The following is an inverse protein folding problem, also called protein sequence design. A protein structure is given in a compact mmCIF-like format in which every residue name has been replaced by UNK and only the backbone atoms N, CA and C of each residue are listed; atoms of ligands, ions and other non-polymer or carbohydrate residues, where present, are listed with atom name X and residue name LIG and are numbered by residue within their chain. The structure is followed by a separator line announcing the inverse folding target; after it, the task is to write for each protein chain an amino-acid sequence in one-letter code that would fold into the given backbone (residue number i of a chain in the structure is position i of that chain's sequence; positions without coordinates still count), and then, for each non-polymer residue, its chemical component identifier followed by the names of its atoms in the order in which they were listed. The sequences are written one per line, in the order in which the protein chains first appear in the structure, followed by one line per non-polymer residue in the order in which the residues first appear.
data_IF_663258100337
#
_entry.id   IF_663258100337
#
_cell.length_a   1.000
_cell.length_b   1.000
_cell.length_c   1.000
_cell.angle_alpha   90.00
_cell.angle_beta   90.00
_cell.angle_gamma   90.00
#
_symmetry.space_group_name_H-M   'P 1'
#
loop_
_entity.id
_entity.type
_entity.pdbx_description
1 polymer ?
#
# COMPACT_ATOMS: atom_id res chain seq x y z
N UNK A 1 1.39 -18.88 13.22
CA UNK A 1 1.69 -17.60 13.41
C UNK A 1 3.40 -17.85 13.02
N UNK A 2 4.47 -17.14 12.47
CA UNK A 2 5.64 -17.11 12.82
C UNK A 2 6.10 -15.29 13.01
N UNK A 3 6.97 -15.26 13.53
CA UNK A 3 7.98 -13.91 13.68
C UNK A 3 7.90 -13.30 12.40
N UNK A 4 8.52 -14.18 11.19
CA UNK A 4 8.18 -12.91 10.16
C UNK A 4 6.63 -12.99 9.13
N UNK A 5 5.72 -13.47 9.79
CA UNK A 5 3.73 -13.40 9.48
C UNK A 5 3.84 -12.18 10.43
N UNK A 6 4.02 -11.95 11.39
CA UNK A 6 4.14 -11.06 12.48
C UNK A 6 4.91 -9.77 11.97
N UNK A 7 5.78 -9.68 11.73
CA UNK A 7 6.96 -8.45 11.04
C UNK A 7 6.23 -7.81 10.01
N UNK A 8 5.89 -8.90 8.85
CA UNK A 8 5.78 -8.33 7.65
C UNK A 8 4.06 -8.05 7.83
N UNK A 9 3.36 -8.17 8.68
CA UNK A 9 1.91 -7.37 8.94
C UNK A 9 2.43 -6.04 9.48
N UNK A 10 3.02 -5.94 10.26
CA UNK A 10 3.36 -4.54 11.24
C UNK A 10 4.33 -3.57 9.89
N UNK A 11 5.11 -3.87 9.18
CA UNK A 11 5.70 -3.43 8.27
C UNK A 11 4.84 -2.77 7.15
N UNK A 12 3.80 -3.55 7.21
CA UNK A 12 2.85 -3.13 5.91
C UNK A 12 1.58 -2.22 6.56
N UNK A 13 1.67 -2.67 7.60
CA UNK A 13 0.50 -1.38 8.41
C UNK A 13 0.77 0.26 8.68
N UNK A 14 2.23 -0.26 8.99
CA UNK A 14 2.79 1.08 9.50
C UNK A 14 3.23 1.95 8.12
N UNK A 15 3.43 0.92 6.87
CA UNK A 15 4.03 2.00 5.50
C UNK A 15 2.82 2.24 5.19
N UNK A 16 1.46 1.77 5.38
CA UNK A 16 0.24 2.46 4.71
C UNK A 16 -0.27 3.17 5.69
N UNK A 17 -0.24 3.22 7.10
CA UNK A 17 -0.45 4.62 8.16
C UNK A 17 0.58 5.72 7.15
N UNK A 18 1.55 5.57 7.18
CA UNK A 18 2.55 6.70 6.77
C UNK A 18 2.19 7.11 5.51
N UNK A 19 1.81 6.46 4.21
CA UNK A 19 1.17 6.87 3.16
C UNK A 19 0.06 7.53 3.10
N UNK A 20 -1.11 7.12 3.80
CA UNK A 20 -2.17 7.50 4.37
C UNK A 20 -2.47 8.97 4.58
N UNK A 21 -1.27 9.47 5.89
CA UNK A 21 -1.52 10.95 6.90
C UNK A 21 -0.26 11.31 6.16
N UNK A 22 0.39 11.07 4.95
CA UNK A 22 0.87 12.10 4.13
C UNK A 22 -0.30 12.84 3.19
N UNK A 23 -0.59 11.76 2.41
CA UNK A 23 -1.56 12.19 1.86
C UNK A 23 -2.76 12.62 2.03
N UNK A 24 -3.15 12.44 3.39
CA UNK A 24 -4.51 13.46 3.82
C UNK A 24 -3.61 15.06 4.52
N UNK A 25 -2.28 14.90 5.02
CA UNK A 25 -1.76 16.08 5.49
C UNK A 25 -1.78 16.97 3.72
N UNK A 26 -1.01 16.52 2.89
CA UNK A 26 -1.08 17.46 1.73
C UNK A 26 -2.36 17.99 1.09
N UNK A 27 -3.76 16.75 1.08
CA UNK A 27 -4.76 17.67 1.17
C UNK A 27 -4.90 18.77 1.37
N UNK A 28 -5.20 18.56 2.81
CA UNK A 28 -5.58 19.43 3.76
C UNK A 28 -4.77 21.19 3.66
N UNK A 29 -3.32 20.83 3.53
CA UNK A 29 -2.07 21.92 3.12
C UNK A 29 -3.05 23.03 1.84
N UNK A 30 -3.64 22.05 1.11
CA UNK A 30 -4.31 23.23 -0.10
C UNK A 30 -5.84 23.58 0.32
N UNK A 31 -6.51 22.75 1.38
CA UNK A 31 -7.57 23.10 1.75
C UNK A 31 -7.76 24.59 2.00
N UNK A 32 -9.02 25.62 1.96
CA UNK A 32 -9.58 27.08 2.30
C UNK A 32 -9.87 26.84 3.92
N UNK A 33 -10.12 25.78 4.37
CA UNK A 33 -10.06 25.55 5.74
C UNK A 33 -9.56 24.09 6.45
N UNK A 34 -8.76 24.35 6.55
CA UNK A 34 -8.58 22.81 7.20
C UNK A 34 -8.34 22.22 8.54
N UNK A 35 -9.41 22.92 9.21
CA UNK A 35 -10.24 22.98 10.35
C UNK A 35 -11.74 22.24 10.12
N UNK A 36 -12.47 22.68 9.26
CA UNK A 36 -13.69 22.02 8.73
C UNK A 36 -14.03 20.46 8.51
N UNK A 37 -14.77 20.64 9.72
CA UNK A 37 -14.50 18.48 9.37
C UNK A 37 -15.29 17.66 8.47
N UNK A 38 -15.60 18.66 7.47
CA UNK A 38 -15.40 18.04 5.40
C UNK A 38 -14.74 18.22 5.16
N UNK A 39 -13.52 18.91 5.59
CA UNK A 39 -12.34 18.73 4.67
C UNK A 39 -11.24 18.11 5.39
N UNK A 40 -11.45 17.61 6.56
CA UNK A 40 -11.23 16.40 7.47
C UNK A 40 -11.07 15.06 6.96
N UNK A 41 -12.86 14.75 6.84
CA UNK A 41 -13.34 13.55 5.86
C UNK A 41 -12.95 13.57 4.45
N UNK A 42 -12.56 14.68 3.69
CA UNK A 42 -12.15 14.75 2.21
C UNK A 42 -10.61 14.19 2.18
N UNK A 43 -9.80 14.90 3.00
CA UNK A 43 -8.25 14.38 3.20
C UNK A 43 -8.45 12.88 3.84
N UNK A 44 -9.15 12.39 4.90
CA UNK A 44 -8.88 11.13 5.34
C UNK A 44 -9.01 10.96 4.01
N UNK A 45 -10.05 10.52 2.62
CA UNK A 45 -10.35 9.82 1.79
C UNK A 45 -9.73 10.09 0.54
N UNK A 46 -9.07 11.31 0.63
CA UNK A 46 -7.91 11.18 -0.44
C UNK A 46 -6.86 10.65 0.22
N UNK A 47 -6.03 10.38 1.57
CA UNK A 47 -4.98 9.89 1.98
C UNK A 47 -5.41 8.32 1.88
N UNK A 48 -6.16 7.68 1.81
CA UNK A 48 -6.87 6.43 1.80
C UNK A 48 -6.46 6.01 0.40
N UNK A 49 -6.80 6.76 -0.56
CA UNK A 49 -7.01 6.61 -1.92
C UNK A 49 -5.18 6.34 -2.52
N UNK A 50 -4.76 7.63 -2.13
CA UNK A 50 -3.26 7.55 -2.26
C UNK A 50 -2.66 6.22 -1.45
N UNK A 51 -3.46 5.75 -0.25
CA UNK A 51 -2.19 4.53 0.10
C UNK A 51 -2.87 3.75 -0.55
N UNK A 52 -4.06 3.64 -1.77
CA UNK A 52 -4.59 2.08 -2.15
C UNK A 52 -3.83 2.45 -3.39
N UNK A 53 -3.51 3.57 -3.99
CA UNK A 53 -2.93 3.08 -5.37
C UNK A 53 -1.52 2.99 -5.62
N UNK A 54 -0.98 2.95 -4.38
CA UNK A 54 0.86 2.84 -3.91
C UNK A 54 1.02 1.32 -3.47
N UNK A 55 -0.40 0.52 -3.03
CA UNK A 55 -0.17 -0.36 -2.57
C UNK A 55 -0.29 -1.39 -3.80
N UNK A 56 -1.43 -0.99 -4.50
CA UNK A 56 -1.57 -1.68 -6.14
C UNK A 56 -0.53 -1.63 -6.91
N UNK A 57 0.83 -0.56 -6.98
CA UNK A 57 1.74 -0.54 -7.69
C UNK A 57 2.78 -1.41 -6.90
N UNK A 58 2.79 -1.47 -5.53
CA UNK A 58 3.53 -2.28 -4.64
C UNK A 58 3.77 -3.90 -5.36
N UNK A 59 2.02 -4.18 -4.96
CA UNK A 59 1.76 -5.47 -5.40
C UNK A 59 2.20 -6.12 -6.59
N UNK A 60 1.88 -5.00 -8.06
CA UNK A 60 2.18 -5.64 -8.94
C UNK A 60 3.74 -6.18 -8.80
N UNK A 61 4.82 -4.68 -8.59
CA UNK A 61 6.27 -5.41 -8.70
C UNK A 61 6.40 -6.40 -7.97
N UNK A 62 5.92 -6.54 -6.97
CA UNK A 62 6.35 -7.76 -6.34
C UNK A 62 5.78 -9.13 -6.79
N UNK A 63 4.24 -8.79 -7.46
CA UNK A 63 3.89 -9.87 -8.50
C UNK A 63 4.18 -10.27 -10.11
N UNK A 64 5.20 -9.44 -10.46
CA UNK A 64 6.10 -9.18 -11.29
C UNK A 64 7.38 -10.16 -11.21
N UNK A 65 7.76 -9.78 -10.25
CA UNK A 65 9.39 -10.45 -9.45
C UNK A 65 9.09 -12.35 -9.17
N UNK A 66 7.97 -12.47 -8.63
CA UNK A 66 7.66 -13.74 -8.40
C UNK A 66 7.06 -14.35 -9.86
N UNK A 67 6.45 -13.63 -10.30
CA UNK A 67 5.86 -14.54 -11.73
C UNK A 67 7.22 -14.48 -12.66
N UNK A 68 8.48 -13.90 -12.59
CA UNK A 68 9.82 -14.50 -13.18
C UNK A 68 10.24 -16.06 -12.65
N UNK A 69 10.06 -15.86 -11.05
CA UNK A 69 10.42 -16.88 -10.12
C UNK A 69 10.27 -18.41 -10.94
N UNK A 70 9.02 -17.97 -11.30
CA UNK A 70 8.53 -19.56 -11.47
C UNK A 70 8.10 -20.31 -12.90
N UNK A 71 9.49 -19.46 -13.75
CA UNK A 71 9.55 -20.41 -15.37
C UNK A 71 10.76 -21.20 -15.38
N UNK A 72 11.03 -22.07 -13.97
CA UNK A 72 12.31 -23.20 -14.08
C UNK A 72 11.34 -24.76 -13.21
N UNK A 73 10.27 -24.85 -13.47
CA UNK A 73 9.38 -26.63 -12.63
C UNK A 73 8.52 -27.05 -12.95
N UNK A 74 7.89 -26.72 -14.17
CA UNK A 74 7.25 -27.83 -14.79
C UNK A 74 7.55 -28.31 -16.23
N UNK A 75 8.23 -28.53 -16.41
CA UNK A 75 8.66 -29.47 -17.48
C UNK A 75 10.05 -30.92 -17.27
N UNK A 76 10.30 -30.96 -15.58
CA UNK A 76 10.90 -32.60 -15.23
C UNK A 76 10.21 -33.42 -14.71
N UNK A 77 8.58 -32.92 -14.25
CA UNK A 77 7.85 -34.41 -14.01
C UNK A 77 7.16 -35.24 -14.64
N UNK A 78 7.98 -35.45 -15.28
CA UNK A 78 7.68 -36.74 -16.95
C UNK A 78 8.39 -36.90 -18.07
N UNK A 79 9.71 -37.74 -17.39
CA UNK A 79 10.55 -38.52 -18.22
C UNK A 79 10.73 -39.87 -17.20
#
# INVERSE_FOLDING_TARGET
MNTLQLVSGAIGTALYISIMSGGQKQYLSGASDPQAPAEIAKGLAAGINNAFWFGVIVVLVIGLFLRKGKSQEHEQASA
#
